data_IF_359665369432
#
_entry.id   IF_359665369432
#
_cell.length_a   1.000
_cell.length_b   1.000
_cell.length_c   1.000
_cell.angle_alpha   90.00
_cell.angle_beta   90.00
_cell.angle_gamma   90.00
#
_symmetry.space_group_name_H-M   'P 1'
#
loop_
_entity.id
_entity.type
_entity.pdbx_description
1 polymer ?
#
# COMPACT_ATOMS: atom_id res chain seq x y z
N UNK A 1 -8.98 12.25 -14.43
CA UNK A 1 -8.91 12.21 -13.26
C UNK A 1 -9.64 11.25 -12.31
N UNK A 2 -10.81 10.94 -12.74
CA UNK A 2 -11.95 9.85 -11.86
C UNK A 2 -11.41 8.62 -11.80
N UNK A 3 -10.37 8.04 -12.94
CA UNK A 3 -10.09 6.81 -12.69
C UNK A 3 -8.98 6.67 -11.68
N UNK A 4 -7.83 7.30 -11.30
CA UNK A 4 -7.07 7.77 -10.15
C UNK A 4 -7.24 7.86 -9.28
N UNK A 5 -8.42 8.35 -8.50
CA UNK A 5 -9.38 8.24 -7.08
C UNK A 5 -9.48 6.78 -6.70
N UNK A 6 -9.80 5.86 -7.23
CA UNK A 6 -10.17 4.70 -6.35
C UNK A 6 -9.06 3.75 -5.66
N UNK A 7 -7.51 3.89 -6.60
CA UNK A 7 -6.45 3.26 -6.01
C UNK A 7 -5.69 4.19 -5.20
N UNK A 8 -5.93 5.70 -4.98
CA UNK A 8 -5.43 6.19 -3.92
C UNK A 8 -5.97 6.08 -3.00
N UNK A 9 -7.80 6.34 -2.46
CA UNK A 9 -8.45 5.85 -1.51
C UNK A 9 -7.74 4.70 -0.76
N UNK A 10 -7.61 3.45 -1.89
CA UNK A 10 -7.46 1.97 -1.30
C UNK A 10 -5.88 2.37 -0.63
N UNK A 11 -4.92 2.78 -1.29
CA UNK A 11 -3.70 2.76 -0.50
C UNK A 11 -3.87 3.74 0.36
N UNK A 12 -4.13 4.96 0.77
CA UNK A 12 -4.70 5.66 1.85
C UNK A 12 -4.94 4.60 2.97
N UNK A 13 -6.12 4.24 3.20
CA UNK A 13 -6.80 3.05 4.05
C UNK A 13 -5.81 1.99 4.35
N UNK A 14 -5.56 1.19 3.45
CA UNK A 14 -3.73 0.50 3.46
C UNK A 14 -3.06 1.01 4.35
N UNK A 15 -2.24 2.09 3.86
CA UNK A 15 -1.49 2.72 4.56
C UNK A 15 -1.91 3.05 6.25
N UNK A 16 -2.83 3.61 6.20
CA UNK A 16 -3.75 3.71 7.47
C UNK A 16 -3.63 2.70 8.75
N UNK A 17 -4.08 1.05 8.07
CA UNK A 17 -4.01 0.08 8.67
C UNK A 17 -2.92 0.02 8.97
N UNK A 18 -1.79 -0.04 7.99
CA UNK A 18 -0.36 -0.92 8.33
C UNK A 18 0.25 -0.31 9.43
N UNK A 19 -0.40 1.35 9.41
CA UNK A 19 0.12 2.60 10.18
C UNK A 19 0.08 1.74 12.16
N UNK A 20 -1.50 1.37 11.84
CA UNK A 20 -2.19 0.91 13.32
C UNK A 20 -1.90 -0.60 13.98
N UNK A 21 -1.51 -1.58 13.02
CA UNK A 21 -0.78 -2.40 12.84
C UNK A 21 0.70 -2.44 13.15
N UNK A 22 1.58 -1.32 12.35
CA UNK A 22 3.04 -0.97 13.65
C UNK A 22 2.55 -0.60 14.63
N UNK A 23 1.75 0.37 15.14
CA UNK A 23 1.42 1.12 16.76
C UNK A 23 1.02 -0.31 17.44
N UNK A 24 0.48 -0.95 17.16
CA UNK A 24 0.15 -2.55 18.30
C UNK A 24 1.19 -3.12 18.36
N UNK A 25 2.32 -3.20 17.30
CA UNK A 25 2.97 -4.33 17.14
C UNK A 25 4.45 -3.87 17.94
N UNK A 26 4.64 -2.68 18.57
CA UNK A 26 5.95 -1.80 19.35
C UNK A 26 5.05 -1.60 20.97
N UNK A 27 3.29 -1.87 20.61
CA UNK A 27 2.82 -1.57 22.40
C UNK A 27 2.33 -3.07 22.74
N UNK A 28 2.17 -3.65 21.92
CA UNK A 28 1.43 -5.42 22.67
C UNK A 28 2.50 -6.26 22.86
N UNK A 29 3.56 -6.38 22.00
CA UNK A 29 4.40 -7.68 22.02
C UNK A 29 5.51 -6.85 22.62
N UNK A 30 6.35 -8.18 23.80
CA UNK A 30 6.90 -7.77 24.33
C UNK A 30 8.28 -8.55 24.11
N UNK A 31 8.73 -9.56 23.59
CA UNK A 31 9.50 -10.19 22.73
C UNK A 31 10.04 -9.41 21.25
N UNK A 32 11.77 -9.01 21.52
CA UNK A 32 11.94 -7.99 20.90
C UNK A 32 11.89 -8.34 18.90
N UNK A 33 12.06 -10.22 19.43
CA UNK A 33 11.94 -10.30 17.59
C UNK A 33 10.45 -10.37 16.76
N UNK A 34 9.33 -10.34 17.71
CA UNK A 34 8.26 -10.06 17.16
C UNK A 34 7.96 -8.98 17.10
N UNK A 35 8.42 -8.01 17.92
CA UNK A 35 8.22 -6.22 17.68
C UNK A 35 8.86 -5.85 16.67
N UNK A 36 9.91 -6.44 16.43
CA UNK A 36 10.91 -6.14 15.19
C UNK A 36 10.26 -6.52 13.72
N UNK A 37 9.53 -7.75 13.59
CA UNK A 37 9.17 -8.80 12.63
C UNK A 37 7.74 -7.53 12.30
N UNK A 38 7.09 -7.34 13.19
CA UNK A 38 5.97 -6.96 13.27
C UNK A 38 5.85 -5.85 12.77
N UNK A 39 6.57 -4.77 12.74
CA UNK A 39 6.84 -3.57 12.17
C UNK A 39 7.77 -3.10 10.85
N UNK A 40 8.97 -4.27 10.72
CA UNK A 40 9.60 -4.50 9.10
C UNK A 40 8.73 -4.98 8.13
N UNK A 41 7.82 -6.00 8.37
CA UNK A 41 7.18 -7.03 7.54
C UNK A 41 6.01 -5.45 7.05
N UNK A 42 5.02 -4.93 7.43
CA UNK A 42 4.38 -4.01 7.60
C UNK A 42 4.42 -2.72 6.62
N UNK A 43 6.23 -2.38 6.92
CA UNK A 43 6.65 -1.38 6.41
C UNK A 43 7.47 -1.64 4.93
N UNK A 44 7.37 -2.80 4.52
CA UNK A 44 8.14 -3.20 3.58
C UNK A 44 6.61 -3.39 2.50
N UNK A 45 5.56 -3.34 3.02
CA UNK A 45 4.17 -3.72 2.22
C UNK A 45 3.74 -2.05 2.55
N UNK A 46 3.70 -0.92 3.04
CA UNK A 46 3.82 0.01 2.58
C UNK A 46 4.40 0.50 1.55
N UNK A 47 5.54 0.08 1.58
CA UNK A 47 6.79 0.69 0.12
C UNK A 47 6.49 -0.03 -0.86
N UNK A 48 5.47 -1.38 -1.10
CA UNK A 48 5.40 -1.81 -2.03
C UNK A 48 3.94 -1.47 -2.11
N UNK A 49 3.11 -1.01 -1.56
CA UNK A 49 1.79 -0.61 -1.48
C UNK A 49 1.62 0.67 -2.73
N UNK A 50 3.00 1.60 -2.17
CA UNK A 50 3.18 2.90 -2.67
C UNK A 50 3.90 2.87 -4.36
N UNK A 51 4.36 2.26 -4.36
CA UNK A 51 5.18 1.34 -5.98
C UNK A 51 4.19 0.70 -6.56
N UNK A 52 3.16 0.26 -6.46
CA UNK A 52 1.90 -0.45 -7.13
C UNK A 52 0.80 0.62 -7.34
N UNK A 53 0.71 1.62 -6.24
CA UNK A 53 0.42 2.56 -6.40
C UNK A 53 0.57 4.05 -7.75
N UNK A 54 1.67 4.60 -8.01
CA UNK A 54 3.26 4.85 -9.13
C UNK A 54 2.62 4.14 -10.03
N UNK A 55 2.89 2.85 -10.32
CA UNK A 55 2.81 1.76 -11.91
C UNK A 55 1.13 1.84 -12.21
N UNK A 56 0.52 1.78 -11.76
CA UNK A 56 -1.64 2.30 -11.68
C UNK A 56 -1.33 3.87 -12.18
N UNK A 57 -0.95 4.34 -11.38
CA UNK A 57 -0.77 6.60 -11.62
C UNK A 57 -0.66 6.33 -13.26
N UNK A 58 0.71 5.79 -12.93
CA UNK A 58 1.60 5.83 -14.53
C UNK A 58 0.82 4.82 -15.52
N UNK A 59 0.20 4.01 -15.79
CA UNK A 59 -0.73 2.83 -16.81
C UNK A 59 -1.82 3.76 -17.14
N UNK A 60 -2.25 4.39 -15.96
CA UNK A 60 -3.68 4.84 -16.54
C UNK A 60 -3.48 6.66 -16.76
N UNK A 61 -1.88 7.18 -16.91
CA UNK A 61 -1.66 8.10 -17.62
C UNK A 61 -1.08 8.43 -18.78
N UNK A 62 -0.63 6.84 -19.10
CA UNK A 62 0.28 6.47 -20.39
C UNK A 62 -0.98 6.22 -21.58
N UNK A 63 -1.82 5.81 -20.67
CA UNK A 63 -3.61 5.31 -21.96
C UNK A 63 -3.26 4.06 -21.83
N UNK A 64 -2.43 3.05 -21.80
CA UNK A 64 -2.49 1.72 -21.52
C UNK A 64 -3.66 0.96 -21.28
N UNK A 65 -4.18 1.55 -20.20
CA UNK A 65 -5.63 1.31 -19.85
C UNK A 65 -6.45 0.92 -21.14
N UNK A 66 -6.38 1.48 -21.91
CA UNK A 66 -7.37 1.68 -23.62
C UNK A 66 -7.41 0.28 -23.86
N UNK A 67 -5.87 -0.68 -24.19
CA UNK A 67 -5.64 -1.93 -24.97
C UNK A 67 -6.15 -2.82 -24.33
N UNK A 68 -6.44 -3.14 -23.08
CA UNK A 68 -6.97 -3.89 -22.29
C UNK A 68 -8.39 -3.83 -22.26
N UNK A 69 -9.32 -2.85 -22.72
CA UNK A 69 -10.73 -2.74 -23.27
C UNK A 69 -11.09 -3.66 -24.85
N UNK A 70 -10.12 -4.20 -25.45
CA UNK A 70 -10.22 -4.55 -26.41
C UNK A 70 -10.14 -6.07 -26.63
N UNK A 71 -9.96 -6.80 -25.58
CA UNK A 71 -10.17 -8.30 -25.32
C UNK A 71 -11.68 -8.43 -24.47
#
# INVERSE_FOLDING_TARGET
MKKILPPIIITIILIMYFLLFISGAITIYEPMWLRVTGVIIPLALIGVSIFVLIERITEIRSGEEDDLSKY
#
